data_IF_370295445135
#
_entry.id   IF_370295445135
#
_cell.length_a   1.000
_cell.length_b   1.000
_cell.length_c   1.000
_cell.angle_alpha   90.00
_cell.angle_beta   90.00
_cell.angle_gamma   90.00
#
_symmetry.space_group_name_H-M   'P 1'
#
loop_
_entity.id
_entity.type
_entity.pdbx_description
1 polymer ?
#
# COMPACT_ATOMS: atom_id res chain seq x y z
N UNK A 1 -0.32 11.15 4.85
CA UNK A 1 -0.38 11.12 4.36
C UNK A 1 -2.06 10.96 4.00
N UNK A 2 -2.91 12.23 3.16
CA UNK A 2 -4.18 11.91 2.98
C UNK A 2 -4.48 11.76 1.41
N UNK A 3 -5.37 10.70 0.87
CA UNK A 3 -6.08 10.30 -0.13
C UNK A 3 -5.42 11.36 -1.40
N UNK A 4 -5.34 12.06 -1.39
CA UNK A 4 -4.54 13.59 -2.60
C UNK A 4 -3.14 12.94 -2.47
N UNK A 5 -2.95 13.16 -1.69
CA UNK A 5 -0.78 12.76 -0.98
C UNK A 5 -0.44 11.55 -1.74
N UNK A 6 -1.97 10.60 -1.23
CA UNK A 6 -1.29 9.02 -1.72
C UNK A 6 -1.65 9.07 -3.79
N UNK A 7 -2.64 9.62 -4.07
CA UNK A 7 -2.88 9.40 -5.13
C UNK A 7 -1.71 10.25 -6.18
N UNK A 8 -1.15 11.57 -5.57
CA UNK A 8 -0.05 11.94 -5.68
C UNK A 8 1.43 10.78 -6.03
N UNK A 9 1.62 10.63 -5.11
CA UNK A 9 2.97 9.47 -4.50
C UNK A 9 2.52 8.34 -5.96
N UNK A 10 1.68 7.68 -6.05
CA UNK A 10 1.44 7.20 -6.95
C UNK A 10 1.19 7.42 -8.11
N UNK A 11 1.23 8.18 -8.72
CA UNK A 11 0.89 8.82 -10.00
C UNK A 11 2.89 8.98 -10.16
N UNK A 12 3.45 9.74 -9.34
CA UNK A 12 5.12 9.76 -9.59
C UNK A 12 5.41 8.39 -9.51
N UNK A 13 4.94 7.24 -9.32
CA UNK A 13 5.34 6.20 -9.20
C UNK A 13 5.40 5.42 -10.18
N UNK A 14 4.55 5.93 -10.80
CA UNK A 14 3.55 5.02 -12.31
C UNK A 14 4.36 5.87 -13.29
N UNK A 15 4.61 7.40 -13.49
CA UNK A 15 5.79 7.84 -13.81
C UNK A 15 6.87 7.54 -14.29
N UNK A 16 7.54 6.98 -13.46
CA UNK A 16 8.70 6.53 -13.05
C UNK A 16 9.31 5.31 -13.36
N UNK A 17 8.16 4.43 -13.19
CA UNK A 17 8.26 3.07 -13.73
C UNK A 17 8.36 3.33 -15.29
N UNK A 18 7.43 4.36 -15.70
CA UNK A 18 7.14 4.16 -17.66
C UNK A 18 8.38 4.99 -17.64
N UNK A 19 9.34 5.69 -17.51
CA UNK A 19 10.35 6.15 -17.59
C UNK A 19 11.41 5.29 -17.92
N UNK A 20 11.41 4.18 -16.76
CA UNK A 20 12.38 2.97 -17.11
C UNK A 20 11.98 1.48 -17.92
N UNK A 21 10.96 2.54 -18.51
CA UNK A 21 10.25 0.91 -19.42
C UNK A 21 9.51 -0.02 -18.57
N UNK A 22 9.16 0.02 -17.20
CA UNK A 22 8.46 -0.96 -16.69
C UNK A 22 7.21 -0.87 -16.25
N UNK A 23 6.59 -1.79 -16.29
CA UNK A 23 5.47 -1.89 -15.65
C UNK A 23 5.19 -2.23 -14.65
N UNK A 24 4.50 -2.47 -13.30
CA UNK A 24 3.94 -2.43 -12.09
C UNK A 24 2.85 -2.98 -11.57
N UNK A 25 2.77 -3.38 -10.19
CA UNK A 25 1.61 -3.65 -9.28
C UNK A 25 1.97 -3.21 -8.36
N UNK A 26 0.54 -2.62 -7.80
CA UNK A 26 0.42 -2.49 -5.90
C UNK A 26 -0.68 -3.13 -5.20
N UNK A 27 -0.76 -3.62 -4.35
CA UNK A 27 -1.90 -4.37 -3.73
C UNK A 27 -2.10 -3.13 -2.73
N UNK A 28 -2.62 -2.40 -2.10
CA UNK A 28 -2.57 -1.70 -1.02
C UNK A 28 -3.43 -1.79 -0.19
N UNK A 29 -2.95 -1.79 1.17
CA UNK A 29 -3.93 -2.74 2.89
C UNK A 29 -3.62 -1.29 3.58
N UNK A 30 -4.40 -1.59 4.98
CA UNK A 30 -4.41 -0.73 5.83
C UNK A 30 -4.92 0.19 6.23
N UNK A 31 -4.22 1.17 7.01
CA UNK A 31 -4.81 3.05 7.00
C UNK A 31 -4.74 3.39 5.84
N UNK A 32 -3.47 2.81 4.77
CA UNK A 32 -3.62 3.92 3.21
C UNK A 32 -4.80 3.29 2.63
N UNK A 33 -4.98 1.94 2.64
CA UNK A 33 -6.61 1.72 1.74
C UNK A 33 -7.55 2.33 2.50
N UNK A 34 -7.82 2.24 3.61
CA UNK A 34 -8.82 3.47 4.20
C UNK A 34 -8.63 4.45 3.95
N UNK A 35 -7.58 5.54 3.68
CA UNK A 35 -7.80 6.72 3.20
C UNK A 35 -8.03 7.12 1.76
N UNK A 36 -7.29 5.86 0.88
CA UNK A 36 -7.04 6.25 -0.33
C UNK A 36 -8.57 5.53 -1.05
N UNK A 37 -9.76 4.46 -0.56
CA UNK A 37 -10.27 4.16 -1.46
C UNK A 37 -11.96 4.42 -0.32
N UNK A 38 -11.42 4.84 0.71
CA UNK A 38 -13.03 5.20 1.46
C UNK A 38 -12.72 6.84 2.22
N UNK A 39 -11.84 7.34 2.15
CA UNK A 39 -11.36 8.75 2.71
C UNK A 39 -12.08 8.73 3.98
N UNK A 40 -11.79 7.13 4.50
CA UNK A 40 -12.50 7.85 6.27
C UNK A 40 -11.42 8.09 6.84
N UNK A 41 -10.28 8.43 6.65
CA UNK A 41 -9.17 8.72 7.86
C UNK A 41 -8.28 9.80 7.00
N UNK A 42 -8.52 10.77 8.01
CA UNK A 42 -7.52 11.91 7.56
C UNK A 42 -6.25 11.95 6.88
N UNK A 43 -5.00 11.13 7.64
CA UNK A 43 -4.03 10.56 7.01
C UNK A 43 -3.41 9.26 7.75
N UNK A 44 -2.77 9.15 6.88
CA UNK A 44 -1.60 8.04 7.47
C UNK A 44 0.02 8.36 6.90
N UNK A 45 0.54 7.77 8.14
CA UNK A 45 1.88 7.86 7.79
C UNK A 45 2.44 7.18 6.90
N UNK A 46 2.39 5.96 6.37
CA UNK A 46 3.07 5.21 5.45
C UNK A 46 1.78 4.24 4.63
N UNK A 47 2.48 3.66 3.42
CA UNK A 47 1.21 2.79 2.51
C UNK A 47 2.03 1.35 2.71
N UNK A 48 1.25 0.57 3.54
CA UNK A 48 1.40 -0.81 3.54
C UNK A 48 0.95 -1.40 2.14
N UNK A 49 1.89 -2.15 1.63
CA UNK A 49 1.71 -2.46 0.21
C UNK A 49 2.57 -3.76 -0.09
N UNK A 50 1.78 -4.61 -1.06
CA UNK A 50 2.59 -5.60 -1.59
C UNK A 50 2.84 -5.29 -3.26
N UNK A 51 3.79 -5.47 -3.95
CA UNK A 51 4.20 -4.66 -5.51
C UNK A 51 5.11 -5.26 -5.56
N UNK A 52 4.92 -5.32 -7.31
CA UNK A 52 5.66 -6.06 -8.15
C UNK A 52 6.11 -4.82 -9.62
N UNK A 53 7.29 -4.77 -9.87
CA UNK A 53 8.39 -5.51 -9.48
C UNK A 53 9.33 -5.09 -7.84
N UNK A 54 9.74 -5.82 -7.09
CA UNK A 54 10.04 -5.29 -5.48
C UNK A 54 10.78 -4.70 -5.56
N UNK A 55 11.95 -5.02 -6.35
CA UNK A 55 13.49 -3.93 -5.74
C UNK A 55 13.05 -2.91 -6.77
N UNK A 56 12.70 -2.62 -8.16
CA UNK A 56 12.32 -1.59 -9.22
C UNK A 56 11.66 -0.44 -8.45
N UNK A 57 10.49 -1.37 -7.49
CA UNK A 57 9.64 0.22 -6.64
C UNK A 57 10.51 0.00 -5.79
N UNK A 58 10.85 0.06 -4.51
CA UNK A 58 11.54 0.20 -3.05
C UNK A 58 12.29 1.02 -4.03
N UNK A 59 13.14 0.97 -5.34
CA UNK A 59 14.12 2.24 -5.55
C UNK A 59 13.68 3.43 -5.77
N UNK A 60 12.54 3.04 -6.05
CA UNK A 60 11.64 4.62 -7.47
C UNK A 60 11.31 5.33 -5.96
N UNK A 61 10.74 4.35 -4.46
CA UNK A 61 10.20 5.01 -3.41
C UNK A 61 10.92 5.64 -2.66
N UNK A 62 12.18 5.20 -2.93
CA UNK A 62 13.39 5.56 -1.84
C UNK A 62 14.09 7.10 -2.68
N UNK A 63 13.95 6.86 -4.16
CA UNK A 63 14.32 8.09 -5.15
C UNK A 63 13.09 9.18 -4.40
N UNK A 64 12.14 8.62 -4.57
CA UNK A 64 10.36 9.60 -4.37
C UNK A 64 10.50 10.52 -2.92
N UNK A 65 10.96 9.72 -2.12
CA UNK A 65 11.20 9.62 -0.12
C UNK A 65 12.69 11.02 -0.18
N UNK A 66 13.46 10.86 -1.29
CA UNK A 66 14.69 11.77 -0.72
C UNK A 66 14.23 12.92 -1.18
N UNK A 67 13.69 13.16 -2.39
CA UNK A 67 13.24 14.35 -3.00
C UNK A 67 12.06 15.04 -2.81
N UNK A 68 10.95 14.76 -1.45
CA UNK A 68 10.01 15.05 -0.82
C UNK A 68 10.16 14.76 0.48
N UNK A 69 11.37 14.53 1.15
CA UNK A 69 11.31 14.72 2.38
C UNK A 69 10.59 13.76 3.11
N UNK A 70 10.76 12.20 2.61
CA UNK A 70 9.43 11.27 3.68
C UNK A 70 10.39 10.53 4.16
N UNK A 71 9.76 9.71 4.88
CA UNK A 71 10.77 8.57 5.84
C UNK A 71 11.06 7.42 4.24
N UNK A 72 11.91 6.97 4.62
CA UNK A 72 12.34 5.98 3.93
C UNK A 72 11.69 4.72 3.36
N UNK A 73 11.00 4.65 4.58
CA UNK A 73 10.14 3.53 4.32
C UNK A 73 8.67 3.15 4.25
N UNK A 74 8.48 4.83 3.85
CA UNK A 74 6.64 5.52 2.90
C UNK A 74 5.99 4.40 2.85
N UNK A 75 6.38 3.68 1.47
CA UNK A 75 6.55 2.86 0.93
C UNK A 75 6.79 1.20 0.99
N UNK A 76 5.82 0.29 2.47
CA UNK A 76 6.64 -0.81 2.62
C UNK A 76 5.92 -2.17 2.50
N UNK A 77 6.58 -3.50 2.85
CA UNK A 77 5.88 -4.60 2.17
C UNK A 77 5.72 -5.07 3.74
N UNK A 78 5.25 -4.51 4.91
CA UNK A 78 5.25 -5.34 6.03
C UNK A 78 3.79 -6.24 6.11
N UNK A 79 2.85 -5.76 5.64
CA UNK A 79 1.88 -6.32 5.70
C UNK A 79 1.95 -7.58 5.39
N UNK A 80 2.93 -7.94 4.79
CA UNK A 80 3.31 -9.77 3.65
C UNK A 80 2.74 -10.82 4.14
N UNK A 81 3.03 -11.10 5.68
CA UNK A 81 2.99 -11.89 6.61
C UNK A 81 1.32 -12.68 6.78
N UNK A 82 0.30 -11.63 6.33
CA UNK A 82 -0.93 -12.04 7.01
C UNK A 82 -1.65 -12.38 5.36
N UNK A 83 -1.13 -12.28 4.37
CA UNK A 83 -1.73 -12.85 2.79
C UNK A 83 -2.17 -13.84 3.05
N UNK A 84 -3.10 -14.49 2.22
CA UNK A 84 -3.37 -15.71 1.61
C UNK A 84 -4.10 -15.73 0.24
N UNK A 85 -3.74 -16.63 -0.43
CA UNK A 85 -4.45 -17.14 -2.12
C UNK A 85 -6.15 -16.88 -2.18
N UNK A 86 -7.03 -16.88 -1.05
CA UNK A 86 -8.42 -16.93 -1.10
C UNK A 86 -8.81 -15.42 -0.96
N UNK A 87 -7.92 -14.25 -0.44
CA UNK A 87 -7.99 -13.32 -0.90
C UNK A 87 -8.25 -12.19 -1.66
N UNK A 88 -9.72 -11.50 -2.17
CA UNK A 88 -9.97 -10.70 -3.36
C UNK A 88 -9.51 -9.40 -3.20
N UNK A 89 -9.36 -9.04 -4.18
CA UNK A 89 -9.25 -7.41 -4.78
C UNK A 89 -9.86 -6.71 -5.53
N UNK A 90 -10.03 -5.51 -5.48
CA UNK A 90 -10.83 -4.85 -6.51
C UNK A 90 -9.83 -3.80 -6.91
N UNK A 91 -9.76 -3.57 -8.29
CA UNK A 91 -8.86 -2.38 -8.99
C UNK A 91 -9.32 -0.65 -8.52
N UNK A 92 -8.21 -0.39 -8.40
CA UNK A 92 -8.81 1.08 -7.98
C UNK A 92 -7.91 2.13 -9.63
N UNK A 93 -9.04 2.60 -9.73
CA UNK A 93 -9.32 3.33 -11.13
C UNK A 93 -8.75 5.08 -10.70
N UNK A 94 -7.52 5.16 -10.96
CA UNK A 94 -7.01 6.48 -10.79
C UNK A 94 -6.34 7.32 -12.24
N UNK A 95 -7.07 8.42 -12.46
CA UNK A 95 -7.01 9.02 -13.67
C UNK A 95 -5.57 9.44 -13.72
N UNK A 96 -4.85 8.83 -15.61
CA UNK A 96 -3.21 9.03 -15.18
C UNK A 96 -2.45 8.00 -15.33
N UNK A 97 -2.99 6.74 -14.85
CA UNK A 97 -2.25 5.27 -14.93
C UNK A 97 -1.94 5.04 -15.83
N UNK A 98 -0.65 4.33 -15.99
CA UNK A 98 -0.75 4.17 -17.48
C UNK A 98 0.82 2.79 -17.69
N UNK A 99 1.37 2.60 -16.50
CA UNK A 99 1.95 1.66 -16.37
C UNK A 99 1.91 0.92 -14.62
N UNK A 100 1.16 1.46 -14.14
CA UNK A 100 0.96 0.95 -12.60
C UNK A 100 -0.62 0.66 -12.43
N UNK A 101 -0.14 -0.81 -12.15
CA UNK A 101 -1.91 -1.37 -11.78
C UNK A 101 -2.29 -1.45 -10.02
N UNK A 102 -3.11 -0.59 -9.53
CA UNK A 102 -3.33 -0.07 -8.10
C UNK A 102 -4.29 -1.38 -7.93
N UNK A 103 -4.80 -2.21 -6.83
CA UNK A 103 -5.46 -3.04 -6.37
C UNK A 103 -5.43 -2.86 -4.52
N UNK A 104 -6.72 -3.19 -3.93
CA UNK A 104 -7.23 -3.01 -2.80
C UNK A 104 -8.29 -4.10 -2.30
N UNK A 105 -7.63 -4.67 -1.11
CA UNK A 105 -8.60 -5.75 -0.64
C UNK A 105 -10.19 -5.96 -1.01
N UNK A 106 -11.02 -6.45 -0.74
CA UNK A 106 -12.47 -6.06 -0.54
C UNK A 106 -13.12 -5.49 0.89
N UNK A 107 -13.68 -5.28 1.39
CA UNK A 107 -14.01 -5.22 2.58
C UNK A 107 -14.12 -6.56 3.23
N UNK A 108 -14.38 -7.85 3.03
CA UNK A 108 -14.24 -9.18 3.72
C UNK A 108 -13.16 -9.21 3.79
N UNK A 109 -12.09 -9.35 3.07
CA UNK A 109 -10.81 -9.66 2.72
C UNK A 109 -10.11 -8.68 4.00
N UNK A 110 -10.28 -7.46 3.98
CA UNK A 110 -9.77 -6.81 5.29
C UNK A 110 -9.86 -6.90 6.53
N UNK A 111 -11.41 -7.82 6.41
CA UNK A 111 -11.70 -8.07 7.80
C UNK A 111 -11.47 -9.07 8.37
N UNK A 112 -10.93 -10.34 7.56
CA UNK A 112 -10.38 -11.16 7.76
C UNK A 112 -9.11 -10.44 7.86
N UNK A 113 -8.39 -10.16 7.17
CA UNK A 113 -6.81 -9.82 7.48
C UNK A 113 -6.58 -9.02 8.87
N UNK A 114 -7.53 -8.57 9.29
CA UNK A 114 -7.64 -7.82 10.68
C UNK A 114 -7.86 -8.89 12.11
N UNK A 115 -8.66 -9.78 11.72
CA UNK A 115 -8.95 -11.07 12.43
C UNK A 115 -8.03 -11.84 12.63
N UNK A 116 -6.94 -12.06 11.04
CA UNK A 116 -5.48 -12.87 11.80
C UNK A 116 -4.54 -12.32 12.26
N UNK A 117 -4.59 -11.07 11.91
CA UNK A 117 -3.61 -10.02 12.71
C UNK A 117 -3.80 -10.16 13.81
N UNK A 118 -5.25 -10.08 14.28
CA UNK A 118 -5.51 -9.67 16.19
C UNK A 118 -5.05 -11.11 16.70
N UNK A 119 -5.76 -12.45 15.85
CA UNK A 119 -5.11 -13.75 16.45
C UNK A 119 -3.48 -13.93 16.84
N UNK A 120 -2.77 -13.43 16.15
CA UNK A 120 -1.21 -13.48 15.88
C UNK A 120 -1.00 -12.66 16.94
N UNK A 121 -1.54 -11.56 17.59
CA UNK A 121 -1.14 -10.70 18.25
C UNK A 121 -1.33 -11.08 19.67
N UNK A 122 -2.05 -12.26 19.18
CA UNK A 122 -3.07 -12.71 20.82
C UNK A 122 -2.46 -12.60 22.03
N UNK A 123 -1.32 -12.73 21.83
CA UNK A 123 -0.22 -13.15 23.56
C UNK A 123 0.44 -11.67 23.71
N UNK A 124 0.52 -11.05 22.88
CA UNK A 124 1.00 -9.75 23.12
C UNK A 124 0.03 -8.93 23.45
N UNK A 125 -1.70 -9.09 23.13
CA UNK A 125 -2.85 -8.45 23.90
C UNK A 125 -2.70 -8.72 25.43
N UNK A 126 -2.90 -10.10 25.58
CA UNK A 126 -2.95 -10.64 26.71
C UNK A 126 -1.48 -9.92 27.97
N UNK A 127 -0.76 -10.03 27.48
CA UNK A 127 0.99 -9.66 28.37
C UNK A 127 0.35 -7.66 28.94
N UNK A 128 -0.37 -6.93 28.12
CA UNK A 128 -0.25 -5.99 27.83
C UNK A 128 -1.49 -5.85 29.29
N UNK A 129 -2.30 -6.74 29.61
CA UNK A 129 -3.54 -6.57 30.30
C UNK A 129 -2.65 -6.85 31.83
#
# INVERSE_FOLDING_TARGET
>A
MDRQLIEKYLLELDKRLGDKGLKGSINIYGGSCLALVYDLRGSTKDIDAIFEPKNEIYKIAEEIAFENDLPKDWLNDGVKGFLTNEMEYNEYDLIGLENLKIYYPTAETMLAMKLISLRTDSSDIEDIK
#
